data_IF_519375463962
#
_entry.id   IF_519375463962
#
_cell.length_a   1.000
_cell.length_b   1.000
_cell.length_c   1.000
_cell.angle_alpha   90.00
_cell.angle_beta   90.00
_cell.angle_gamma   90.00
#
_symmetry.space_group_name_H-M   'P 1'
#
loop_
_entity.id
_entity.type
_entity.pdbx_description
1 polymer ?
#
# COMPACT_ATOMS: atom_id res chain seq x y z
N UNK A 1 -15.70 -9.73 7.51
CA UNK A 1 -15.17 -8.26 6.49
C UNK A 1 -15.66 -7.74 5.17
N UNK A 2 -17.05 -8.51 4.70
CA UNK A 2 -17.72 -8.05 3.65
C UNK A 2 -18.43 -6.77 3.73
N UNK A 3 -18.28 -6.16 4.83
CA UNK A 3 -19.02 -5.18 5.71
C UNK A 3 -19.10 -3.80 5.14
N UNK A 4 -17.40 -3.61 5.51
CA UNK A 4 -16.87 -2.14 5.28
C UNK A 4 -16.82 -1.71 3.76
N UNK A 5 -16.77 -2.35 3.04
CA UNK A 5 -16.70 -1.94 1.33
C UNK A 5 -18.37 -1.49 1.02
N UNK A 6 -19.14 -2.41 1.12
CA UNK A 6 -20.41 -2.08 1.50
C UNK A 6 -21.30 -0.93 1.94
N UNK A 7 -20.63 -0.55 3.11
CA UNK A 7 -21.21 0.82 3.91
C UNK A 7 -20.81 1.78 2.89
N UNK A 8 -19.28 1.64 2.73
CA UNK A 8 -18.51 2.73 1.40
C UNK A 8 -18.96 3.22 -0.28
N UNK A 9 -19.82 2.01 -0.53
CA UNK A 9 -20.65 2.16 -1.57
C UNK A 9 -21.67 2.34 -1.40
N UNK A 10 -22.56 2.72 -0.43
CA UNK A 10 -24.35 3.43 -0.10
C UNK A 10 -24.45 4.15 -0.31
N UNK A 11 -25.70 4.39 -0.78
CA UNK A 11 -26.30 5.59 -1.33
C UNK A 11 -27.02 6.56 0.16
N UNK A 12 -26.34 6.04 1.30
CA UNK A 12 -26.94 6.37 3.00
C UNK A 12 -25.68 7.32 3.13
N UNK A 13 -24.55 7.67 2.52
CA UNK A 13 -23.18 8.48 2.55
C UNK A 13 -23.28 9.73 3.32
N UNK A 14 -23.45 9.69 4.90
CA UNK A 14 -23.97 11.38 5.51
C UNK A 14 -23.35 12.28 5.33
N UNK A 15 -22.46 12.70 4.27
CA UNK A 15 -21.70 13.57 4.20
C UNK A 15 -20.55 13.56 5.30
N UNK A 16 -20.29 12.97 6.58
CA UNK A 16 -19.17 12.96 7.22
C UNK A 16 -17.98 13.17 6.67
N UNK A 17 -17.65 14.66 6.42
CA UNK A 17 -16.34 14.94 5.78
C UNK A 17 -15.01 14.53 6.78
N UNK A 18 -14.05 13.19 6.30
CA UNK A 18 -13.49 12.70 6.83
C UNK A 18 -12.64 13.63 7.14
N UNK A 19 -12.47 13.59 8.65
CA UNK A 19 -11.76 14.28 9.55
C UNK A 19 -10.91 13.19 9.92
N UNK A 20 -10.81 12.06 9.81
CA UNK A 20 -10.21 10.64 10.41
C UNK A 20 -8.82 10.57 9.42
N UNK A 21 -7.63 10.74 10.83
CA UNK A 21 -6.52 10.66 10.18
C UNK A 21 -6.36 8.98 9.71
N UNK A 22 -5.89 8.86 8.34
CA UNK A 22 -5.51 7.61 7.70
C UNK A 22 -4.58 7.34 8.33
N UNK A 23 -4.54 5.82 9.31
CA UNK A 23 -3.32 4.94 9.56
C UNK A 23 -3.15 3.86 8.64
N UNK A 24 -2.02 3.38 7.97
CA UNK A 24 -1.97 2.18 7.64
C UNK A 24 -1.11 1.34 8.43
N UNK A 25 -1.04 0.34 7.94
CA UNK A 25 0.25 -0.89 8.32
C UNK A 25 0.54 -1.19 7.19
N UNK A 26 2.36 -1.27 7.07
CA UNK A 26 2.86 -2.42 5.92
C UNK A 26 2.68 -3.95 5.66
N UNK A 27 1.75 -4.11 4.71
CA UNK A 27 1.39 -5.46 4.75
C UNK A 27 2.59 -6.68 4.38
N UNK A 28 2.92 -7.22 5.60
CA UNK A 28 3.48 -8.47 5.92
C UNK A 28 2.87 -9.73 5.36
N UNK A 29 1.53 -10.28 5.55
CA UNK A 29 1.08 -11.43 5.35
C UNK A 29 0.16 -11.33 4.02
N UNK A 30 0.48 -12.20 3.26
CA UNK A 30 -0.31 -12.73 2.12
C UNK A 30 -0.93 -13.99 2.52
N UNK A 31 -1.82 -13.73 3.64
CA UNK A 31 -2.04 -14.96 4.48
C UNK A 31 -3.95 -15.27 3.72
N UNK A 32 -4.67 -14.18 3.63
CA UNK A 32 -6.07 -14.54 3.19
C UNK A 32 -6.04 -14.67 1.67
N UNK A 33 -6.87 -16.01 1.75
CA UNK A 33 -7.02 -15.69 -0.20
C UNK A 33 -7.77 -14.33 -0.64
N UNK A 34 -8.10 -13.56 0.02
CA UNK A 34 -8.38 -12.29 -0.75
C UNK A 34 -6.68 -11.01 -0.95
N UNK A 35 -6.06 -11.75 -0.20
CA UNK A 35 -4.71 -11.10 -0.29
C UNK A 35 -3.73 -11.09 -1.33
N UNK A 36 -4.20 -11.97 -2.45
CA UNK A 36 -3.53 -12.31 -3.87
C UNK A 36 -4.21 -11.57 -4.59
N UNK A 37 -4.92 -10.79 -4.34
CA UNK A 37 -5.37 -9.75 -5.48
C UNK A 37 -4.92 -8.24 -5.26
N UNK A 38 -4.45 -7.96 -3.86
CA UNK A 38 -4.07 -6.97 -3.37
C UNK A 38 -2.90 -6.51 -3.84
N UNK A 39 -2.82 -5.39 -4.69
CA UNK A 39 -1.22 -4.88 -5.25
C UNK A 39 -1.02 -4.06 -4.14
N UNK A 40 -1.41 -2.65 -2.87
CA UNK A 40 -0.66 -2.30 -2.58
C UNK A 40 0.28 -2.58 -1.15
N UNK A 41 1.07 -2.73 -1.35
CA UNK A 41 2.02 -3.26 0.49
C UNK A 41 2.88 -2.10 0.89
N UNK A 42 2.69 -0.98 0.46
CA UNK A 42 3.17 0.15 1.93
C UNK A 42 1.89 0.78 2.49
N UNK A 43 0.82 0.42 2.30
CA UNK A 43 -0.48 1.72 2.41
C UNK A 43 -0.44 3.04 1.52
N UNK A 44 -0.26 2.89 0.10
CA UNK A 44 -0.29 4.11 -0.45
C UNK A 44 -1.11 4.97 -0.10
N UNK A 45 -2.45 4.71 0.04
CA UNK A 45 -3.59 5.63 0.79
C UNK A 45 -3.72 6.17 1.78
N UNK A 46 -2.65 6.15 2.68
CA UNK A 46 -2.73 6.43 4.13
C UNK A 46 -1.88 7.89 4.39
N UNK A 47 -2.54 8.75 5.54
CA UNK A 47 -1.32 10.30 5.72
C UNK A 47 0.06 9.19 6.47
N UNK A 48 0.02 8.53 6.99
CA UNK A 48 1.28 7.66 8.22
C UNK A 48 0.65 6.32 7.66
N UNK A 49 2.07 5.71 6.87
CA UNK A 49 2.24 3.93 6.95
C UNK A 49 3.50 3.68 7.97
N UNK A 50 3.22 2.21 8.98
CA UNK A 50 4.09 1.49 9.95
C UNK A 50 4.31 0.99 9.03
N UNK A 51 5.78 0.24 9.10
CA UNK A 51 6.28 -0.67 8.81
C UNK A 51 7.37 -1.10 9.50
N UNK A 52 7.54 -2.62 10.32
CA UNK A 52 8.39 -3.11 10.85
C UNK A 52 9.35 -3.72 9.93
N UNK A 53 9.02 -3.71 8.66
CA UNK A 53 10.18 -4.06 7.84
C UNK A 53 10.80 -2.78 7.27
N UNK A 54 12.47 -2.91 7.36
CA UNK A 54 13.26 -1.85 6.75
C UNK A 54 14.02 -1.25 8.36
N UNK A 55 13.38 -1.25 9.57
CA UNK A 55 14.18 -1.01 10.89
C UNK A 55 15.17 -2.22 11.17
N UNK A 56 16.28 -1.87 11.77
CA UNK A 56 16.99 -2.91 12.45
C UNK A 56 16.67 -3.70 12.99
N UNK A 57 17.06 -5.20 12.88
CA UNK A 57 16.23 -5.93 13.28
C UNK A 57 16.92 -6.06 14.84
N UNK A 58 16.10 -6.27 15.92
CA UNK A 58 16.04 -6.26 17.27
C UNK A 58 16.44 -5.02 17.96
N UNK A 59 16.26 -3.43 17.42
CA UNK A 59 16.61 -2.73 17.95
C UNK A 59 15.18 -2.09 18.53
N UNK A 60 14.24 -2.46 18.04
CA UNK A 60 12.64 -1.71 18.43
C UNK A 60 12.14 -1.01 17.56
N UNK A 61 13.14 -0.52 16.80
CA UNK A 61 12.53 0.85 15.75
C UNK A 61 11.53 0.50 14.88
N UNK A 62 10.64 1.42 14.44
CA UNK A 62 9.74 0.89 13.09
C UNK A 62 10.30 2.25 12.28
N UNK A 63 10.09 1.14 11.19
CA UNK A 63 10.07 1.96 9.69
C UNK A 63 8.75 3.15 9.66
N UNK A 64 8.43 4.63 9.41
CA UNK A 64 7.50 5.24 8.87
C UNK A 64 7.77 5.67 7.85
N UNK A 65 6.20 5.99 7.38
CA UNK A 65 6.29 6.09 5.37
C UNK A 65 5.20 7.73 5.83
N UNK A 66 5.58 8.79 5.58
CA UNK A 66 4.57 9.98 6.00
C UNK A 66 4.73 10.17 4.49
N UNK A 67 2.99 10.67 4.14
CA UNK A 67 2.24 10.76 2.54
C UNK A 67 1.75 12.41 2.75
N UNK A 68 1.13 12.68 3.90
CA UNK A 68 0.74 13.74 3.24
C UNK A 68 0.55 14.96 4.64
N UNK A 69 0.36 16.14 4.37
CA UNK A 69 0.38 17.58 4.95
C UNK A 69 -0.05 16.96 6.68
N UNK A 70 -0.86 16.43 6.64
CA UNK A 70 -2.10 16.11 8.03
C UNK A 70 -0.68 14.61 8.62
N UNK A 71 -0.43 14.21 7.95
CA UNK A 71 0.87 13.00 8.55
C UNK A 71 2.09 13.40 9.17
N UNK A 72 2.63 14.74 8.25
CA UNK A 72 3.20 15.49 8.78
C UNK A 72 3.32 16.24 9.96
N UNK A 73 1.83 16.75 10.18
CA UNK A 73 1.97 17.56 11.49
C UNK A 73 1.66 16.88 12.49
N UNK A 74 1.15 15.63 12.13
CA UNK A 74 0.77 14.53 13.10
C UNK A 74 2.81 14.08 13.52
N UNK A 75 3.00 13.86 13.05
CA UNK A 75 4.44 12.83 13.54
C UNK A 75 5.29 14.23 14.40
N UNK A 76 5.28 15.46 13.41
CA UNK A 76 5.99 16.87 14.07
C UNK A 76 5.84 17.21 15.86
N UNK A 77 4.48 17.05 15.83
CA UNK A 77 3.55 17.01 16.92
C UNK A 77 4.12 15.94 17.91
N UNK A 78 4.23 14.94 17.62
CA UNK A 78 4.59 13.48 18.52
C UNK A 78 6.42 13.22 18.72
N UNK A 79 6.71 14.19 17.80
CA UNK A 79 8.61 14.56 18.15
C UNK A 79 8.44 15.81 19.12
N UNK A 80 7.85 16.41 19.06
CA UNK A 80 8.13 17.75 19.66
C UNK A 80 7.86 17.95 21.22
N UNK A 81 6.16 16.67 21.75
CA UNK A 81 6.39 15.76 22.75
C UNK A 81 7.20 14.86 23.17
N UNK A 82 8.23 14.02 22.73
CA UNK A 82 9.00 13.30 23.03
C UNK A 82 8.77 11.87 23.14
N UNK A 83 7.37 11.98 22.26
CA UNK A 83 6.60 10.38 22.29
C UNK A 83 7.21 9.24 21.41
N UNK A 84 8.03 9.87 20.51
CA UNK A 84 8.57 9.19 19.30
C UNK A 84 10.43 9.86 18.99
N UNK A 85 10.90 9.30 18.46
CA UNK A 85 12.31 9.82 18.42
C UNK A 85 12.85 9.31 16.97
N UNK A 86 13.13 9.80 16.46
CA UNK A 86 13.57 10.17 14.91
C UNK A 86 15.42 9.62 14.61
N UNK A 87 15.33 8.18 14.65
CA UNK A 87 16.78 7.55 14.71
C UNK A 87 17.13 7.59 13.43
N UNK A 88 16.50 7.60 12.10
CA UNK A 88 16.82 7.45 10.73
C UNK A 88 16.26 8.49 9.95
N UNK A 89 16.18 9.71 9.38
CA UNK A 89 15.28 10.26 8.56
C UNK A 89 15.40 10.00 7.38
N UNK A 90 16.14 9.05 6.68
CA UNK A 90 16.78 8.23 5.31
C UNK A 90 16.65 7.44 5.66
N UNK A 91 16.23 6.19 5.85
CA UNK A 91 16.43 4.65 5.93
C UNK A 91 16.71 4.19 4.65
N UNK A 92 17.53 2.80 4.71
CA UNK A 92 17.92 2.24 3.07
C UNK A 92 16.59 1.44 2.74
N UNK A 93 15.67 2.13 1.59
CA UNK A 93 14.75 1.43 0.84
C UNK A 93 14.81 0.45 -0.07
N UNK A 94 16.12 0.30 -0.21
CA UNK A 94 16.39 -1.18 -1.26
C UNK A 94 15.40 -2.31 -1.36
N UNK A 95 15.65 -2.66 0.00
CA UNK A 95 14.80 -4.09 0.02
C UNK A 95 13.42 -4.25 0.13
N UNK A 96 12.62 -2.72 0.64
CA UNK A 96 11.22 -2.44 0.75
C UNK A 96 10.80 -2.52 -0.68
N UNK A 97 11.87 -1.82 -1.64
CA UNK A 97 11.36 -1.41 -2.56
C UNK A 97 11.20 -3.04 -3.86
N UNK A 98 12.03 -4.30 -3.30
CA UNK A 98 12.16 -5.50 -3.81
C UNK A 98 10.44 -6.37 -3.28
N UNK A 99 10.04 -5.97 -2.31
CA UNK A 99 8.91 -6.67 -1.41
C UNK A 99 8.08 -5.97 -1.88
N UNK A 100 7.48 -4.27 -2.28
CA UNK A 100 6.70 -3.98 -2.82
C UNK A 100 6.66 -4.47 -4.03
N UNK A 101 8.01 -4.61 -5.05
CA UNK A 101 7.51 -5.30 -6.53
C UNK A 101 7.19 -6.32 -6.43
N UNK A 102 7.95 -7.68 -5.51
CA UNK A 102 7.33 -8.42 -5.69
C UNK A 102 5.85 -9.12 -5.58
N UNK A 103 5.16 -8.58 -4.59
CA UNK A 103 3.40 -8.18 -4.42
C UNK A 103 2.98 -7.90 -5.56
N UNK A 104 3.28 -6.57 -5.95
CA UNK A 104 2.33 -5.97 -7.47
C UNK A 104 2.52 -7.32 -8.12
N UNK A 105 3.72 -7.40 -8.62
CA UNK A 105 4.01 -8.18 -9.64
C UNK A 105 2.77 -9.89 -9.66
N UNK A 106 3.08 -10.59 -8.26
CA UNK A 106 2.65 -11.33 -8.03
C UNK A 106 1.17 -11.89 -7.96
N UNK A 107 -0.04 -10.40 -7.38
CA UNK A 107 -0.93 -10.42 -7.25
C UNK A 107 -1.53 -9.59 -8.74
N UNK A 108 -1.08 -8.72 -9.21
CA UNK A 108 -1.22 -8.59 -10.25
C UNK A 108 -1.76 -9.66 -11.48
N UNK A 109 -0.99 -10.17 -11.30
CA UNK A 109 -1.10 -11.50 -12.46
C UNK A 109 -1.81 -12.61 -11.85
N UNK A 110 -2.41 -12.21 -11.19
CA UNK A 110 -3.93 -13.03 -10.13
C UNK A 110 -4.72 -12.06 -10.64
N UNK A 111 -5.20 -11.51 -10.51
CA UNK A 111 -5.63 -10.47 -10.64
C UNK A 111 -6.04 -10.01 -12.21
N UNK A 112 -5.26 -10.11 -13.36
CA UNK A 112 -5.28 -10.46 -14.48
C UNK A 112 -6.47 -12.23 -15.14
N UNK A 113 -6.29 -13.21 -13.88
CA UNK A 113 -6.54 -14.11 -13.85
C UNK A 113 -6.24 -15.30 -15.50
N UNK A 114 -7.24 -15.65 -16.08
CA UNK A 114 -7.33 -15.78 -17.46
C UNK A 114 -7.66 -15.52 -18.70
N UNK A 115 -7.52 -14.52 -18.22
CA UNK A 115 -7.93 -13.49 -19.46
C UNK A 115 -6.87 -12.62 -20.58
N UNK A 116 -5.33 -13.18 -19.93
CA UNK A 116 -4.22 -13.28 -20.63
C UNK A 116 -4.39 -14.77 -21.67
N UNK A 117 -5.62 -15.62 -21.17
CA UNK A 117 -5.52 -16.61 -22.16
C UNK A 117 -6.72 -16.58 -22.91
N UNK A 118 -7.72 -15.82 -22.81
CA UNK A 118 -8.67 -15.07 -23.56
C UNK A 118 -7.94 -14.05 -24.38
N UNK A 119 -6.69 -13.45 -24.29
CA UNK A 119 -6.63 -12.52 -25.01
C UNK A 119 -5.53 -13.32 -25.58
N UNK A 120 -4.91 -13.86 -25.57
CA UNK A 120 -4.24 -15.23 -26.61
C UNK A 120 -5.67 -15.85 -27.30
N UNK A 121 -6.57 -16.04 -27.06
CA UNK A 121 -7.78 -16.99 -28.19
C UNK A 121 -8.27 -15.47 -29.05
N UNK A 122 -8.39 -14.27 -28.93
CA UNK A 122 -8.20 -13.03 -29.33
C UNK A 122 -6.86 -12.90 -30.55
N UNK A 123 -6.22 -13.59 -30.58
CA UNK A 123 -4.62 -13.09 -31.03
C UNK A 123 -4.46 -11.81 -31.08
N UNK A 124 -4.74 -11.21 -30.05
CA UNK A 124 -4.11 -9.98 -29.65
C UNK A 124 -2.43 -9.78 -29.39
N UNK A 125 -1.86 -9.51 -30.91
CA UNK A 125 -0.38 -9.56 -29.81
C UNK A 125 0.57 -8.34 -29.49
N UNK A 126 1.63 -8.72 -28.07
CA UNK A 126 1.89 -7.90 -27.25
C UNK A 126 2.31 -6.65 -28.40
N UNK A 127 2.97 -6.64 -29.09
CA UNK A 127 3.56 -5.44 -29.99
C UNK A 127 2.39 -4.47 -29.98
N UNK A 128 0.72 -4.88 -30.18
CA UNK A 128 -0.32 -4.19 -30.00
C UNK A 128 -0.82 -3.04 -28.50
N UNK A 129 -0.16 -3.68 -27.59
CA UNK A 129 0.01 -3.25 -25.83
C UNK A 129 0.87 -2.25 -25.85
N UNK A 130 1.82 -2.17 -26.55
CA UNK A 130 3.13 -1.81 -25.99
C UNK A 130 3.04 -0.02 -25.85
N UNK A 131 2.42 0.56 -26.84
CA UNK A 131 2.14 1.96 -26.88
C UNK A 131 0.85 2.37 -25.40
N UNK A 132 0.46 1.48 -24.87
CA UNK A 132 -0.31 1.43 -23.17
C UNK A 132 0.73 0.69 -22.11
N UNK A 133 1.27 0.52 -22.34
CA UNK A 133 2.50 0.02 -21.16
C UNK A 133 3.85 0.81 -20.90
N UNK A 134 4.03 1.57 -21.70
CA UNK A 134 5.59 2.17 -21.99
C UNK A 134 5.00 3.84 -21.36
N UNK A 135 4.19 4.57 -20.84
CA UNK A 135 3.73 5.49 -19.62
C UNK A 135 3.71 5.19 -18.46
#
# INVERSE_FOLDING_TARGET
IQGLAKILTSDFNTGAERTSLRLAYACSSGGMTGCKFCTDFSGEFSDISYSPWGAPKGSGEAFLIIRTDVGQKVVDTAVEKKLIEITNPNPDLSEMKKFINKKRKKNFKTLLGKDLITAKYLNLNIDELKDILED
#
